data_IF_146722497172
#
_entry.id   IF_146722497172
#
_cell.length_a   1.000
_cell.length_b   1.000
_cell.length_c   1.000
_cell.angle_alpha   90.00
_cell.angle_beta   90.00
_cell.angle_gamma   90.00
#
_symmetry.space_group_name_H-M   'P 1'
#
loop_
_entity.id
_entity.type
_entity.pdbx_description
1 polymer ?
#
# COMPACT_ATOMS: atom_id res chain seq x y z
N UNK A 1 11.99 -0.34 1.97
CA UNK A 1 10.93 -0.02 1.00
C UNK A 1 9.46 0.63 1.54
N UNK A 2 9.00 1.43 0.69
CA UNK A 2 7.76 1.94 0.58
C UNK A 2 6.98 1.29 0.78
N UNK A 3 5.74 1.53 1.33
CA UNK A 3 4.25 1.32 1.42
C UNK A 3 3.78 0.80 0.13
N UNK A 4 3.58 1.43 -1.35
CA UNK A 4 3.43 1.17 -1.93
C UNK A 4 4.02 -0.02 -2.75
N UNK A 5 5.70 -0.31 -2.70
CA UNK A 5 6.72 -1.03 -2.62
C UNK A 5 5.69 -2.39 -2.34
N UNK A 6 5.72 -2.38 -1.34
CA UNK A 6 4.60 -3.68 -0.43
C UNK A 6 3.68 -4.49 -0.89
N UNK A 7 2.64 -3.39 -1.67
CA UNK A 7 1.75 -3.30 -2.33
C UNK A 7 1.39 -3.76 -3.58
N UNK A 8 2.48 -3.18 -3.96
CA UNK A 8 3.17 -3.48 -5.87
C UNK A 8 3.55 -5.13 -5.73
N UNK A 9 4.22 -5.54 -4.49
CA UNK A 9 4.50 -7.14 -5.05
C UNK A 9 2.99 -7.56 -4.33
N UNK A 10 1.95 -7.37 -3.54
CA UNK A 10 1.41 -8.31 -3.30
C UNK A 10 0.28 -8.10 -4.27
N UNK A 11 0.00 -7.62 -5.13
CA UNK A 11 -0.50 -7.43 -6.50
C UNK A 11 0.41 -8.24 -7.40
N UNK A 12 1.24 -7.95 -7.61
CA UNK A 12 1.88 -9.11 -8.61
C UNK A 12 2.15 -10.19 -8.07
N UNK A 13 1.46 -10.73 -7.05
CA UNK A 13 1.19 -12.59 -6.75
C UNK A 13 0.02 -12.82 -6.86
N UNK A 14 -0.84 -11.40 -7.30
CA UNK A 14 -2.52 -12.11 -7.91
C UNK A 14 -3.04 -11.62 -6.77
N UNK A 15 -2.86 -10.79 -5.27
CA UNK A 15 -3.30 -10.24 -4.34
C UNK A 15 -4.48 -9.01 -5.26
N UNK A 16 -5.68 -9.08 -4.67
CA UNK A 16 -6.46 -7.75 -4.28
C UNK A 16 -6.19 -6.56 -3.35
N UNK A 17 -5.46 -6.23 -3.24
CA UNK A 17 -4.81 -5.12 -2.33
C UNK A 17 -6.11 -3.78 -1.76
N UNK A 18 -5.99 -3.19 -0.75
CA UNK A 18 -7.15 -2.40 0.02
C UNK A 18 -5.91 -1.53 0.22
N UNK A 19 -5.55 0.13 -0.23
CA UNK A 19 -5.05 0.87 1.00
C UNK A 19 -5.19 2.39 0.67
N UNK A 20 -4.92 3.04 1.67
CA UNK A 20 -5.01 4.75 1.52
C UNK A 20 -3.75 5.08 1.20
N UNK A 21 -3.79 5.54 0.11
CA UNK A 21 -2.74 6.50 -0.52
C UNK A 21 -2.60 8.00 0.43
N UNK A 22 -1.63 8.06 0.81
CA UNK A 22 -1.04 9.85 1.56
C UNK A 22 -0.47 10.39 0.81
N UNK A 23 -0.79 11.31 0.04
CA UNK A 23 -0.44 12.91 -0.48
C UNK A 23 -1.74 13.48 -1.64
N UNK A 24 -0.84 14.54 -1.87
CA UNK A 24 -1.87 15.66 -2.81
C UNK A 24 -1.52 15.12 -4.46
N UNK A 25 -0.96 14.29 -4.59
CA UNK A 25 -0.35 14.19 -6.36
C UNK A 25 -1.08 13.38 -7.23
N UNK A 26 -2.67 13.18 -6.37
CA UNK A 26 -3.78 12.45 -7.22
C UNK A 26 -5.06 13.79 -6.97
N UNK A 27 -5.03 14.35 -6.49
CA UNK A 27 -6.42 15.02 -6.28
C UNK A 27 -6.90 15.95 -7.43
N UNK A 28 -7.82 16.22 -8.10
CA UNK A 28 -9.18 15.61 -7.47
C UNK A 28 -9.45 13.84 -7.04
N UNK A 29 -8.50 13.45 -8.21
CA UNK A 29 -9.28 11.74 -8.40
C UNK A 29 -8.51 10.74 -7.86
N UNK A 30 -7.91 11.28 -6.61
CA UNK A 30 -7.25 10.59 -4.91
C UNK A 30 -7.10 11.46 -4.72
N UNK A 31 -7.98 11.76 -3.27
CA UNK A 31 -7.26 12.90 -2.03
C UNK A 31 -6.86 11.96 -0.66
N UNK A 32 -5.73 12.56 -0.57
CA UNK A 32 -5.07 12.19 1.16
C UNK A 32 -5.99 10.64 1.76
N UNK A 33 -5.51 9.75 2.69
CA UNK A 33 -6.25 8.74 3.18
C UNK A 33 -7.54 7.85 2.23
N UNK A 34 -8.14 8.19 0.82
CA UNK A 34 -8.89 7.61 0.09
C UNK A 34 -8.84 6.21 0.01
N UNK A 35 -9.40 5.13 0.38
CA UNK A 35 -10.04 3.52 0.67
C UNK A 35 -9.73 3.57 -1.16
N UNK A 36 -8.25 3.48 -1.71
CA UNK A 36 -8.41 2.21 -3.06
C UNK A 36 -7.90 1.28 -2.85
N UNK A 37 -8.89 0.58 -4.15
CA UNK A 37 -8.51 -1.32 -4.03
C UNK A 37 -7.87 -1.27 -5.26
N UNK A 38 -7.24 -1.66 -5.43
CA UNK A 38 -6.24 -2.47 -6.60
C UNK A 38 -6.06 -3.67 -7.04
N UNK A 39 -6.15 -4.42 -8.27
CA UNK A 39 -6.01 -5.94 -8.31
C UNK A 39 -5.49 -6.03 -9.58
N UNK A 40 -4.54 -7.16 -9.72
CA UNK A 40 -3.76 -7.25 -10.92
C UNK A 40 -4.66 -6.92 -12.41
N UNK A 41 -3.67 -6.66 -12.86
CA UNK A 41 -4.36 -6.22 -14.42
C UNK A 41 -3.41 -7.50 -15.76
N UNK A 42 -4.38 -7.37 -16.23
CA UNK A 42 -3.67 -7.77 -17.31
C UNK A 42 -3.27 -6.57 -18.57
N UNK A 43 -2.02 -6.42 -18.38
CA UNK A 43 -1.11 -4.69 -18.89
C UNK A 43 -1.74 -5.10 -20.33
N UNK A 44 -2.13 -6.42 -21.48
CA UNK A 44 -2.62 -6.07 -22.40
C UNK A 44 -4.11 -5.64 -22.67
N UNK A 45 -4.87 -5.13 -21.77
CA UNK A 45 -5.92 -4.48 -21.59
C UNK A 45 -5.82 -3.22 -21.83
N UNK A 46 -4.80 -2.65 -21.02
CA UNK A 46 -5.04 -1.31 -20.68
C UNK A 46 -5.00 -0.35 -21.80
N UNK A 47 -5.99 0.56 -21.40
CA UNK A 47 -6.12 1.93 -22.55
C UNK A 47 -5.78 2.86 -21.64
N UNK A 48 -6.07 4.19 -22.71
CA UNK A 48 -5.82 5.44 -21.86
C UNK A 48 -7.31 5.44 -20.98
N UNK A 49 -6.76 6.25 -19.84
CA UNK A 49 -7.83 6.56 -18.69
C UNK A 49 -7.87 5.72 -17.66
N UNK A 50 -6.84 4.40 -17.78
CA UNK A 50 -6.85 3.60 -16.02
C UNK A 50 -6.12 4.07 -15.50
N UNK A 51 -6.38 3.93 -14.47
CA UNK A 51 -5.34 4.14 -13.19
C UNK A 51 -4.46 2.72 -12.80
N UNK A 52 -3.39 2.80 -12.69
CA UNK A 52 -2.67 1.78 -12.72
C UNK A 52 -1.37 2.11 -11.60
N UNK A 53 -1.18 0.76 -10.70
CA UNK A 53 -0.49 0.78 -9.96
C UNK A 53 1.03 0.26 -10.63
N UNK A 54 1.99 1.63 -10.86
CA UNK A 54 2.99 0.93 -11.94
C UNK A 54 4.51 1.82 -11.30
N UNK A 55 5.69 1.14 -11.74
CA UNK A 55 7.02 1.78 -11.47
C UNK A 55 7.24 2.24 -12.52
N UNK A 56 7.74 3.68 -12.30
CA UNK A 56 8.27 4.47 -12.97
C UNK A 56 9.60 5.26 -12.55
N UNK A 57 10.86 4.93 -13.40
CA UNK A 57 12.10 5.51 -12.89
C UNK A 57 12.38 5.28 -11.28
N UNK A 58 12.53 4.07 -10.75
CA UNK A 58 12.50 3.19 -9.38
C UNK A 58 11.22 2.97 -8.65
N UNK A 59 10.25 4.41 -8.73
CA UNK A 59 9.34 4.57 -7.68
C UNK A 59 8.04 4.25 -8.22
N UNK A 60 7.16 3.43 -7.38
CA UNK A 60 5.91 2.98 -7.47
C UNK A 60 5.07 4.35 -7.29
N UNK A 61 4.08 3.91 -8.69
CA UNK A 61 3.43 5.38 -8.77
C UNK A 61 1.88 4.87 -8.81
N UNK A 62 0.62 5.36 -8.29
CA UNK A 62 -0.42 5.00 -8.26
C UNK A 62 -1.04 6.36 -9.76
N UNK A 63 -1.50 5.79 -10.60
CA UNK A 63 -1.30 7.06 -11.89
C UNK A 63 -1.99 6.98 -12.95
N UNK A 64 -2.77 8.25 -13.64
CA UNK A 64 -3.26 7.41 -14.74
C UNK A 64 -2.19 7.01 -16.26
N UNK A 65 -2.79 6.15 -16.91
CA UNK A 65 -2.36 5.51 -18.13
C UNK A 65 -2.65 6.94 -19.20
N UNK A 66 -2.45 7.75 -19.80
CA UNK A 66 -2.59 8.65 -21.11
C UNK A 66 -1.88 8.24 -22.12
N UNK A 67 -1.46 7.34 -22.65
CA UNK A 67 -0.91 6.75 -23.96
C UNK A 67 -0.21 5.28 -23.32
N UNK A 68 -0.97 4.46 -24.30
CA UNK A 68 -0.33 2.28 -24.60
C UNK A 68 0.58 2.61 -25.83
N UNK A 69 1.77 2.20 -26.06
CA UNK A 69 2.43 1.72 -27.12
C UNK A 69 2.64 0.31 -27.03
N UNK A 70 1.70 -0.79 -27.42
CA UNK A 70 1.42 -2.15 -28.14
C UNK A 70 2.34 -2.72 -28.08
N UNK A 71 2.93 -1.85 -29.50
CA UNK A 71 4.20 -2.30 -30.27
C UNK A 71 5.50 -2.55 -29.27
N UNK A 72 5.67 -1.36 -28.50
CA UNK A 72 6.76 -1.77 -27.39
C UNK A 72 6.07 -1.98 -26.35
N UNK A 73 5.11 -2.58 -26.26
CA UNK A 73 4.67 -3.11 -24.73
C UNK A 73 4.96 -2.29 -23.83
N UNK A 74 4.80 -0.60 -23.80
CA UNK A 74 5.18 0.03 -22.61
C UNK A 74 3.61 0.98 -22.32
N UNK A 75 3.16 1.94 -21.23
CA UNK A 75 2.58 2.85 -20.89
C UNK A 75 3.03 4.05 -20.48
N UNK A 76 2.32 5.17 -21.00
CA UNK A 76 2.67 6.36 -20.55
C UNK A 76 2.02 6.56 -19.22
N UNK A 77 2.78 7.07 -17.98
CA UNK A 77 2.03 7.06 -16.30
C UNK A 77 2.43 8.89 -16.52
N UNK A 78 1.09 8.92 -16.26
CA UNK A 78 0.69 10.92 -15.89
C UNK A 78 0.20 11.14 -15.04
N UNK A 79 0.64 12.11 -14.16
CA UNK A 79 -0.52 12.34 -12.83
C UNK A 79 -1.86 12.95 -13.25
N UNK A 80 -2.98 13.41 -12.61
CA UNK A 80 -4.18 13.81 -12.73
C UNK A 80 -3.41 15.43 -13.19
N UNK A 81 -2.74 16.16 -13.01
CA UNK A 81 -2.61 17.10 -13.90
C UNK A 81 -1.63 17.87 -14.91
N UNK A 82 -1.71 16.40 -15.47
CA UNK A 82 -0.94 16.72 -17.25
C UNK A 82 0.42 16.68 -17.25
N UNK A 83 1.00 16.39 -15.95
CA UNK A 83 2.72 16.14 -15.79
C UNK A 83 2.65 14.87 -16.20
N UNK A 84 3.34 14.07 -17.06
CA UNK A 84 4.13 13.23 -17.63
C UNK A 84 5.04 12.67 -16.86
N UNK A 85 5.11 11.50 -15.59
CA UNK A 85 5.69 11.15 -15.40
C UNK A 85 6.77 10.09 -15.62
N UNK A 86 6.48 9.47 -17.04
CA UNK A 86 7.42 8.61 -18.19
C UNK A 86 6.59 7.21 -18.70
N UNK A 87 7.66 7.07 -19.31
CA UNK A 87 6.63 6.02 -19.76
C UNK A 87 7.48 4.12 -19.15
N UNK A 88 6.80 3.39 -19.08
CA UNK A 88 7.14 1.88 -18.17
C UNK A 88 6.36 0.64 -18.98
N UNK A 89 7.19 -0.53 -18.97
CA UNK A 89 6.84 -1.39 -19.40
C UNK A 89 5.77 -2.22 -18.90
N UNK A 90 4.89 -2.99 -19.71
CA UNK A 90 4.11 -3.94 -18.57
C UNK A 90 4.90 -5.06 -17.71
N UNK A 91 5.71 -4.92 -17.92
CA UNK A 91 6.26 -5.87 -16.72
C UNK A 91 6.31 -5.06 -15.41
N UNK A 92 6.48 -3.63 -15.67
CA UNK A 92 6.62 -2.45 -14.45
C UNK A 92 5.04 -2.57 -14.02
N UNK A 93 3.77 -2.61 -14.62
CA UNK A 93 2.40 -2.50 -14.14
C UNK A 93 1.90 -3.45 -13.60
N UNK A 94 2.09 -3.26 -12.39
CA UNK A 94 1.48 -4.10 -10.98
C UNK A 94 -0.03 -4.56 -11.34
N UNK A 95 -1.14 -3.65 -11.24
CA UNK A 95 -2.44 -3.63 -11.46
C UNK A 95 -2.86 -2.42 -11.69
N UNK A 96 -4.27 -2.36 -11.49
CA UNK A 96 -5.33 -1.52 -12.07
C UNK A 96 -6.41 -1.03 -10.64
N UNK A 97 -6.51 0.18 -10.37
CA UNK A 97 -7.00 1.01 -9.58
C UNK A 97 -8.95 0.41 -10.32
N UNK A 98 -9.46 -0.64 -9.19
CA UNK A 98 -10.92 -1.15 -9.59
C UNK A 98 -11.93 -0.10 -8.87
N UNK A 99 -11.63 0.88 -8.05
CA UNK A 99 -12.30 1.59 -6.82
C UNK A 99 -11.80 2.40 -5.82
N UNK A 100 -12.37 3.60 -5.91
CA UNK A 100 -12.34 4.54 -5.09
C UNK A 100 -12.86 4.99 -3.92
N UNK A 101 -12.87 5.04 -2.84
CA UNK A 101 -13.80 5.12 -2.08
C UNK A 101 -15.03 4.36 -2.32
N UNK A 102 -15.22 3.03 -2.62
CA UNK A 102 -16.04 2.49 -3.16
C UNK A 102 -17.18 2.68 -4.37
N UNK A 103 -16.51 3.75 -5.02
CA UNK A 103 -16.87 4.21 -6.49
C UNK A 103 -16.24 3.68 -7.47
N UNK A 104 -16.45 2.49 -8.19
CA UNK A 104 -15.84 1.49 -8.86
C UNK A 104 -15.76 2.50 -10.50
N UNK A 105 -14.65 2.21 -10.89
CA UNK A 105 -14.16 2.73 -12.00
C UNK A 105 -14.96 2.13 -13.70
N UNK A 106 -15.75 2.62 -14.22
CA UNK A 106 -16.09 1.49 -15.49
C UNK A 106 -15.04 1.03 -15.93
N UNK A 107 -15.00 -0.03 -17.06
CA UNK A 107 -14.01 -1.25 -17.71
C UNK A 107 -13.18 -1.74 -16.63
N UNK A 108 -12.67 -1.26 -15.39
CA UNK A 108 -11.40 -1.67 -14.78
C UNK A 108 -11.37 -3.30 -14.02
N UNK A 109 -12.77 -3.85 -13.87
CA UNK A 109 -13.19 -5.05 -13.62
C UNK A 109 -12.86 -5.94 -14.42
N UNK A 110 -12.88 -5.40 -15.77
CA UNK A 110 -12.94 -6.72 -16.90
C UNK A 110 -12.00 -6.31 -17.45
N UNK A 111 -10.26 -5.65 -16.56
CA UNK A 111 -8.60 -6.20 -16.98
C UNK A 111 -8.33 -6.48 -16.22
N UNK A 112 -8.81 -6.97 -15.07
CA UNK A 112 -8.86 -7.29 -14.01
C UNK A 112 -7.98 -9.16 -14.18
N UNK A 113 -6.81 -9.43 -13.97
CA UNK A 113 -6.54 -10.56 -14.37
C UNK A 113 -6.79 -11.74 -13.37
N UNK A 114 -8.03 -12.64 -13.38
CA UNK A 114 -8.71 -13.48 -13.00
C UNK A 114 -7.84 -14.33 -12.28
N UNK A 115 -6.63 -14.38 -11.32
CA UNK A 115 -6.27 -15.94 -10.54
C UNK A 115 -6.92 -15.30 -9.76
N UNK A 116 -7.30 -16.62 -9.19
CA UNK A 116 -8.41 -17.21 -7.89
C UNK A 116 -8.67 -16.07 -6.79
N UNK A 117 -9.78 -15.84 -6.65
CA UNK A 117 -10.48 -15.05 -5.24
C UNK A 117 -9.64 -14.65 -4.26
N UNK A 118 -9.43 -13.31 -3.72
CA UNK A 118 -8.61 -12.89 -2.71
C UNK A 118 -9.10 -13.39 -1.44
N UNK A 119 -8.71 -14.02 -0.84
CA UNK A 119 -9.11 -14.12 0.93
C UNK A 119 -8.61 -13.16 1.48
N UNK A 120 -9.98 -12.70 2.03
CA UNK A 120 -9.41 -11.34 2.97
C UNK A 120 -8.53 -11.56 4.14
N UNK A 121 -7.27 -10.78 4.09
CA UNK A 121 -6.57 -10.91 4.93
C UNK A 121 -7.15 -10.68 6.57
N UNK A 122 -7.06 -11.15 7.18
CA UNK A 122 -7.33 -10.47 8.62
C UNK A 122 -7.15 -9.78 9.06
N UNK A 123 -7.31 -8.25 9.09
CA UNK A 123 -6.58 -7.19 9.74
C UNK A 123 -5.99 -7.85 11.28
N UNK A 124 -4.32 -7.29 11.37
CA UNK A 124 -3.92 -7.60 12.56
C UNK A 124 -4.46 -7.08 14.02
N UNK A 125 -5.23 -8.03 14.86
CA UNK A 125 -5.32 -7.63 15.97
C UNK A 125 -4.47 -7.07 16.62
N UNK A 126 -4.69 -5.81 17.41
CA UNK A 126 -3.59 -5.19 18.04
C UNK A 126 -3.29 -6.08 19.13
N UNK A 127 -2.19 -6.02 19.28
CA UNK A 127 -1.59 -7.05 20.21
C UNK A 127 -1.66 -6.45 21.83
N UNK A 128 -2.08 -6.75 22.85
CA UNK A 128 -2.52 -6.31 24.32
C UNK A 128 -0.61 -6.32 24.71
N UNK A 129 -0.57 -4.56 25.13
CA UNK A 129 0.77 -4.14 25.63
C UNK A 129 0.98 -5.01 27.28
N UNK A 130 2.29 -5.36 26.87
CA UNK A 130 2.25 -5.83 28.61
C UNK A 130 2.56 -5.23 29.35
N UNK A 131 1.93 -5.27 30.91
CA UNK A 131 1.59 -4.61 31.88
C UNK A 131 2.90 -4.49 32.51
N UNK A 132 3.70 -2.94 33.04
CA UNK A 132 5.04 -3.05 33.82
C UNK A 132 4.68 -3.84 35.30
N UNK A 133 6.39 -5.20 35.33
CA UNK A 133 5.97 -5.27 36.35
C UNK A 133 6.58 -4.80 37.54
N UNK A 134 6.10 -4.80 38.82
CA UNK A 134 6.03 -4.13 40.19
C UNK A 134 7.79 -3.97 40.49
N UNK A 135 8.12 -2.86 40.46
CA UNK A 135 9.38 -3.56 41.15
C UNK A 135 9.97 -3.85 42.88
N UNK A 136 10.81 -4.27 42.74
CA UNK A 136 11.13 -5.10 44.56
C UNK A 136 11.09 -4.10 45.29
N UNK A 137 10.83 -4.01 46.72
CA UNK A 137 10.81 -2.54 47.56
C UNK A 137 12.73 -3.11 48.00
N UNK A 138 12.87 -2.09 48.81
CA UNK A 138 14.57 -1.94 49.27
C UNK A 138 14.67 -2.45 50.46
N UNK A 139 15.41 -3.46 50.83
CA UNK A 139 15.51 -4.25 51.98
C UNK A 139 16.38 -3.26 53.27
N UNK A 140 15.59 -3.87 54.42
CA UNK A 140 15.21 -2.81 55.65
C UNK A 140 16.93 -2.77 56.45
N UNK A 141 17.82 -1.57 56.34
CA UNK A 141 18.85 -1.10 56.90
C UNK A 141 18.88 -2.21 58.26
N UNK A 142 19.77 -2.62 58.98
CA UNK A 142 19.54 -3.14 59.96
C UNK A 142 20.05 -2.18 61.60
N UNK A 143 19.34 -2.30 62.53
CA UNK A 143 19.74 -1.23 63.42
C UNK A 143 20.91 -1.71 64.10
N UNK A 144 21.85 -0.72 65.09
CA UNK A 144 22.94 -0.80 65.35
C UNK A 144 22.91 -1.25 66.98
N UNK A 145 23.60 -2.32 67.40
CA UNK A 145 23.40 -3.00 68.43
C UNK A 145 24.25 -1.90 69.54
N UNK A 146 22.79 -1.71 70.84
CA UNK A 146 23.16 -1.09 71.78
C UNK A 146 23.91 -1.92 72.37
N UNK A 147 25.30 -1.75 72.49
CA UNK A 147 26.33 -2.41 73.55
C UNK A 147 26.20 -1.90 75.26
N UNK A 148 25.65 -2.78 75.77
CA UNK A 148 25.18 -2.25 77.63
C UNK A 148 26.19 -3.29 78.39
N UNK A 149 27.27 -2.33 78.93
CA UNK A 149 28.62 -3.03 79.72
C UNK A 149 27.79 -2.13 81.33
N UNK A 150 28.44 -3.31 82.24
CA UNK A 150 27.67 -3.23 83.82
C UNK A 150 28.73 -2.14 84.14
#
# INVERSE_FOLDING_TARGET
MGMLDAQAERVRAGATVEFRPTGTSMVPLVHSRQRVRVAPVDPALLEPGDIVLARVSGTVYLHLVTAVDTARRRVRISNNRGRVNGWTGHDRVFGICLAVNDVPRPGAAAKVRTTGTPTPTPTPTPTPTPTPTPTPSPTPTPAPTATATP
#
